data_IF_986852680696
#
_entry.id   IF_986852680696
#
_cell.length_a   1.000
_cell.length_b   1.000
_cell.length_c   1.000
_cell.angle_alpha   90.00
_cell.angle_beta   90.00
_cell.angle_gamma   90.00
#
_symmetry.space_group_name_H-M   'P 1'
#
loop_
_entity.id
_entity.type
_entity.pdbx_description
1 polymer ?
#
# COMPACT_ATOMS: atom_id res chain seq x y z
N UNK A 1 -4.00 22.18 11.89
CA UNK A 1 -2.78 21.86 11.94
C UNK A 1 -2.54 20.27 11.48
N UNK A 2 -3.23 19.25 12.22
CA UNK A 2 -3.44 18.20 11.69
C UNK A 2 -3.22 17.95 10.44
N UNK A 3 -4.54 18.31 9.58
CA UNK A 3 -4.81 17.42 8.30
C UNK A 3 -3.88 17.76 7.28
N UNK A 4 -2.86 19.18 7.15
CA UNK A 4 -1.79 19.79 6.42
C UNK A 4 -0.80 18.69 6.90
N UNK A 5 -0.44 18.78 8.20
CA UNK A 5 0.56 17.51 8.06
C UNK A 5 0.70 16.35 7.93
N UNK A 6 -0.68 15.79 7.69
CA UNK A 6 -0.84 14.17 7.43
C UNK A 6 -0.79 14.56 5.96
N UNK A 7 -1.02 15.33 5.14
CA UNK A 7 -1.08 15.38 3.67
C UNK A 7 0.48 15.49 3.48
N UNK A 8 1.36 16.42 4.05
CA UNK A 8 2.77 16.22 3.52
C UNK A 8 3.50 15.04 4.06
N UNK A 9 2.71 14.34 4.66
CA UNK A 9 3.43 13.18 4.88
C UNK A 9 2.63 11.74 4.03
N UNK A 10 1.82 11.93 3.28
CA UNK A 10 1.50 11.26 2.33
C UNK A 10 2.13 11.26 1.35
N UNK A 11 1.77 13.11 0.95
CA UNK A 11 2.70 13.27 -0.63
C UNK A 11 4.66 13.26 -0.78
N UNK A 12 4.70 12.80 0.35
CA UNK A 12 6.41 12.75 0.88
C UNK A 12 6.45 11.00 0.49
N UNK A 13 5.69 10.44 1.56
CA UNK A 13 5.56 8.89 1.44
C UNK A 13 4.95 8.26 -0.11
N UNK A 14 4.16 8.86 -1.03
CA UNK A 14 3.81 8.85 -2.21
C UNK A 14 4.97 9.03 -2.97
N UNK A 15 5.80 10.49 -3.02
CA UNK A 15 6.71 10.82 -3.81
C UNK A 15 7.81 9.46 -3.58
N UNK A 16 8.57 8.99 -2.18
CA UNK A 16 9.48 7.66 -2.00
C UNK A 16 8.76 6.86 -2.75
N UNK A 17 7.77 6.36 -3.00
CA UNK A 17 7.04 4.85 -3.20
C UNK A 17 7.08 4.97 -4.58
N UNK A 18 6.38 6.20 -5.21
CA UNK A 18 7.00 6.25 -7.26
C UNK A 18 8.50 6.13 -7.46
N UNK A 19 9.50 6.69 -6.60
CA UNK A 19 10.57 6.82 -7.50
C UNK A 19 11.07 5.54 -7.33
N UNK A 20 11.28 4.80 -5.82
CA UNK A 20 11.27 3.52 -5.82
C UNK A 20 10.33 2.57 -7.12
N UNK A 21 9.82 2.71 -6.93
CA UNK A 21 8.98 2.12 -8.52
C UNK A 21 9.95 2.07 -9.46
N UNK A 22 10.36 3.57 -10.04
CA UNK A 22 10.57 3.89 -11.35
C UNK A 22 11.89 3.41 -11.02
N UNK A 23 12.62 3.19 -10.20
CA UNK A 23 13.84 2.76 -10.03
C UNK A 23 13.88 1.36 -9.83
N UNK A 24 13.61 0.52 -9.35
CA UNK A 24 13.25 -1.24 -9.00
C UNK A 24 12.21 -1.43 -10.66
N UNK A 25 11.40 -0.97 -11.34
CA UNK A 25 11.07 -1.21 -12.60
C UNK A 25 12.47 -1.15 -13.54
N UNK A 26 12.92 -0.27 -13.74
CA UNK A 26 14.10 0.02 -14.52
C UNK A 26 15.29 -0.99 -14.03
N UNK A 27 15.38 -1.48 -12.57
CA UNK A 27 16.20 -2.08 -12.63
C UNK A 27 16.38 -3.73 -12.63
N UNK A 28 15.30 -3.73 -12.30
CA UNK A 28 14.72 -5.29 -12.12
C UNK A 28 14.02 -5.82 -13.28
N UNK A 29 13.53 -4.97 -14.68
CA UNK A 29 12.89 -5.45 -15.72
C UNK A 29 11.37 -5.75 -15.37
N UNK A 30 10.75 -5.05 -14.31
CA UNK A 30 9.80 -5.46 -13.82
C UNK A 30 8.52 -5.06 -15.24
N UNK A 31 7.56 -6.24 -15.96
CA UNK A 31 6.95 -5.38 -17.03
C UNK A 31 6.12 -4.18 -16.12
N UNK A 32 5.09 -3.26 -17.29
CA UNK A 32 4.31 -2.45 -16.96
C UNK A 32 3.21 -3.02 -16.42
N UNK A 33 2.37 -2.81 -15.54
CA UNK A 33 1.24 -3.06 -15.34
C UNK A 33 0.08 -2.65 -15.96
N UNK A 34 -0.66 -3.68 -16.27
CA UNK A 34 -2.00 -3.26 -16.85
C UNK A 34 -2.58 -1.43 -16.33
N UNK A 35 -3.01 -1.03 -17.59
CA UNK A 35 -3.91 0.35 -17.18
C UNK A 35 -4.70 0.09 -16.26
N UNK A 36 -5.58 -0.96 -16.21
CA UNK A 36 -6.37 -1.10 -15.13
C UNK A 36 -6.13 -2.10 -13.95
N UNK A 37 -6.59 -1.64 -12.87
CA UNK A 37 -6.54 -2.57 -11.83
C UNK A 37 -6.87 -4.08 -12.05
N UNK A 38 -6.17 -4.67 -11.73
CA UNK A 38 -6.26 -6.44 -11.62
C UNK A 38 -5.55 -6.97 -10.87
N UNK A 39 -6.23 -7.63 -9.83
CA UNK A 39 -6.22 -8.27 -8.89
C UNK A 39 -5.53 -9.38 -8.88
N UNK A 40 -4.86 -10.41 -8.41
CA UNK A 40 -3.84 -11.31 -8.95
C UNK A 40 -4.80 -12.37 -9.04
N UNK A 41 -5.95 -13.02 -8.23
CA UNK A 41 -7.13 -13.63 -8.55
C UNK A 41 -8.29 -13.41 -7.70
N UNK A 42 -9.42 -13.79 -7.86
CA UNK A 42 -10.62 -13.66 -7.71
C UNK A 42 -10.83 -13.68 -6.07
N UNK A 43 -9.98 -14.42 -5.41
CA UNK A 43 -9.75 -14.71 -3.72
C UNK A 43 -9.25 -13.14 -3.42
N UNK A 44 -8.26 -12.31 -3.90
CA UNK A 44 -7.49 -11.25 -3.36
C UNK A 44 -8.55 -10.28 -3.82
N UNK A 45 -9.27 -9.97 -5.04
CA UNK A 45 -10.07 -9.28 -4.90
C UNK A 45 -11.22 -9.21 -3.75
N UNK A 46 -11.58 -10.23 -4.00
CA UNK A 46 -12.80 -10.20 -2.75
C UNK A 46 -12.12 -10.22 -1.35
N UNK A 47 -11.28 -10.39 -1.05
CA UNK A 47 -10.38 -9.77 0.64
C UNK A 47 -10.16 -8.38 0.26
N UNK A 48 -9.96 -7.61 -0.74
CA UNK A 48 -10.03 -6.63 -0.84
C UNK A 48 -10.80 -5.71 -0.77
N UNK A 49 -12.10 -6.01 -1.10
CA UNK A 49 -13.32 -5.46 -1.13
C UNK A 49 -13.54 -5.50 0.48
N UNK A 50 -13.40 -6.51 1.36
CA UNK A 50 -13.78 -7.37 2.50
C UNK A 50 -13.35 -6.19 3.47
N UNK A 51 -11.93 -5.87 3.34
CA UNK A 51 -10.67 -4.98 3.66
C UNK A 51 -11.50 -3.61 3.50
N UNK A 52 -11.76 -3.05 2.58
CA UNK A 52 -12.93 -1.79 2.31
C UNK A 52 -13.69 -1.56 2.74
N UNK A 53 -14.61 -2.41 3.20
CA UNK A 53 -15.79 -2.26 3.94
C UNK A 53 -15.24 -2.35 5.76
N UNK A 54 -14.36 -2.84 5.53
CA UNK A 54 -13.91 -3.26 7.19
C UNK A 54 -13.13 -1.61 7.31
N UNK A 55 -13.03 -0.89 6.59
CA UNK A 55 -12.02 0.44 6.46
C UNK A 55 -13.01 1.41 7.37
N UNK A 56 -13.93 1.62 5.97
CA UNK A 56 -15.56 2.42 5.93
C UNK A 56 -16.00 2.31 7.69
N UNK A 57 -16.19 1.08 8.34
CA UNK A 57 -16.75 0.69 9.67
C UNK A 57 -15.54 1.62 10.97
N UNK A 58 -14.34 1.25 10.22
CA UNK A 58 -13.01 2.04 11.40
C UNK A 58 -13.06 3.08 11.03
N UNK A 59 -13.35 4.07 10.01
CA UNK A 59 -13.51 5.16 10.45
C UNK A 59 -14.30 5.84 11.68
N UNK A 60 -15.66 5.31 11.70
CA UNK A 60 -16.46 5.52 12.30
C UNK A 60 -15.95 5.61 14.16
N UNK A 61 -14.92 5.20 13.97
CA UNK A 61 -14.46 5.25 15.76
C UNK A 61 -13.53 5.55 15.88
N UNK A 62 -12.15 5.39 14.88
CA UNK A 62 -10.43 5.83 15.02
C UNK A 62 -10.79 6.94 13.69
N UNK A 63 -9.39 7.63 14.01
CA UNK A 63 -8.96 8.46 12.91
C UNK A 63 -8.53 8.24 11.89
N UNK A 64 -9.30 8.91 11.06
CA UNK A 64 -9.22 8.37 9.59
C UNK A 64 -8.20 8.02 8.72
N UNK A 65 -7.12 9.39 9.25
CA UNK A 65 -5.66 9.68 8.60
C UNK A 65 -5.03 8.20 9.49
N UNK A 66 -5.05 7.57 10.50
CA UNK A 66 -4.63 6.40 10.78
C UNK A 66 -4.58 5.36 10.61
N UNK A 67 -6.30 4.78 10.29
CA UNK A 67 -6.85 4.19 9.59
C UNK A 67 -6.80 3.79 7.97
N UNK A 68 -6.67 5.15 7.18
CA UNK A 68 -6.23 5.11 5.58
C UNK A 68 -4.41 4.45 5.63
N UNK A 69 -3.47 4.90 6.57
CA UNK A 69 -2.30 4.27 6.18
C UNK A 69 -2.66 2.67 7.23
N UNK A 70 -3.07 2.50 8.14
CA UNK A 70 -3.34 1.30 8.18
C UNK A 70 -3.74 0.33 7.20
N UNK A 71 -4.91 0.24 6.45
CA UNK A 71 -5.68 -0.25 5.25
C UNK A 71 -4.24 -0.12 4.33
N UNK A 72 -3.47 0.78 3.68
CA UNK A 72 -2.68 0.98 2.37
C UNK A 72 -1.22 -0.35 3.01
N UNK A 73 -0.74 -0.29 4.53
CA UNK A 73 -0.07 -1.26 4.89
C UNK A 73 -0.56 -2.57 4.27
N UNK A 74 -1.93 -2.87 5.24
CA UNK A 74 -2.60 -4.22 5.39
C UNK A 74 -2.57 -4.44 3.64
N UNK A 75 -3.26 -3.98 2.83
CA UNK A 75 -3.33 -4.19 1.53
C UNK A 75 -1.80 -3.98 0.64
N UNK A 76 -0.89 -3.88 0.87
CA UNK A 76 0.51 -3.82 0.45
C UNK A 76 1.12 -5.31 1.03
N UNK A 77 1.05 -5.67 2.18
CA UNK A 77 1.25 -6.81 2.82
C UNK A 77 0.60 -8.01 2.30
N UNK A 78 -0.70 -7.60 2.10
CA UNK A 78 -1.45 -9.16 1.22
C UNK A 78 -1.20 -9.25 -0.44
N UNK A 79 -0.83 -8.29 -0.43
CA UNK A 79 -0.67 -7.94 -2.48
C UNK A 79 0.85 -8.37 -2.51
N UNK A 80 1.34 -8.13 -1.70
CA UNK A 80 3.30 -8.77 -1.84
C UNK A 80 2.85 -10.40 -1.58
N UNK A 81 1.84 -10.54 -0.95
CA UNK A 81 1.95 -12.30 -0.15
C UNK A 81 1.58 -12.90 -1.32
N UNK A 82 0.27 -12.37 -2.10
CA UNK A 82 -0.55 -12.99 -2.93
C UNK A 82 0.47 -13.01 -4.60
N UNK A 83 1.06 -12.06 -4.91
CA UNK A 83 2.14 -11.79 -6.19
C UNK A 83 3.38 -12.43 -6.10
N UNK A 84 3.86 -12.86 -4.51
CA UNK A 84 5.19 -13.41 -4.27
C UNK A 84 4.38 -15.03 -4.63
N UNK A 85 3.51 -15.16 -3.89
CA UNK A 85 2.75 -16.96 -4.14
C UNK A 85 2.41 -17.06 -5.58
N UNK A 86 1.76 -16.64 -6.16
CA UNK A 86 1.03 -16.63 -7.07
C UNK A 86 1.64 -16.15 -8.70
N UNK A 87 2.77 -14.89 -8.71
CA UNK A 87 3.16 -14.32 -10.03
C UNK A 87 4.89 -14.14 -9.85
N UNK A 88 5.43 -14.55 -8.95
CA UNK A 88 7.02 -14.19 -8.57
C UNK A 88 7.95 -14.02 -9.57
N UNK A 89 7.60 -14.70 -10.97
CA UNK A 89 8.34 -14.26 -12.31
C UNK A 89 8.24 -12.34 -12.48
N UNK A 90 7.10 -12.49 -12.20
CA UNK A 90 6.70 -10.58 -12.31
C UNK A 90 7.88 -9.67 -11.68
N UNK A 91 8.39 -10.24 -10.47
CA UNK A 91 8.90 -9.28 -9.31
C UNK A 91 8.10 -8.44 -8.98
N UNK A 92 6.61 -8.13 -9.29
CA UNK A 92 5.92 -7.23 -9.04
C UNK A 92 5.72 -6.59 -7.09
N UNK A 93 6.02 -7.93 -6.30
CA UNK A 93 6.09 -8.21 -5.16
C UNK A 93 6.90 -7.14 -4.63
N UNK A 94 8.28 -7.47 -4.61
CA UNK A 94 9.51 -5.92 -4.68
C UNK A 94 8.79 -4.85 -4.32
N UNK A 95 8.19 -4.20 -4.84
CA UNK A 95 7.76 -3.12 -5.41
C UNK A 95 6.93 -2.80 -3.75
N UNK A 96 5.69 -3.98 -4.02
CA UNK A 96 4.42 -3.80 -2.90
C UNK A 96 4.95 -4.03 -1.86
N UNK A 97 6.19 -5.09 -1.32
CA UNK A 97 7.07 -4.96 -0.12
C UNK A 97 7.73 -3.71 0.19
N UNK A 98 8.44 -2.96 -0.25
CA UNK A 98 8.51 -1.86 0.16
C UNK A 98 7.84 -0.39 0.29
N UNK A 99 6.87 -0.89 -0.39
CA UNK A 99 5.56 0.01 -0.38
C UNK A 99 4.98 -0.83 1.43
N UNK A 100 5.22 -1.70 1.42
CA UNK A 100 4.53 -2.49 2.91
C UNK A 100 5.43 -1.72 4.02
N UNK A 101 6.20 -1.96 3.82
CA UNK A 101 7.51 -1.38 4.63
C UNK A 101 7.35 0.30 5.28
N UNK A 102 7.41 1.13 3.94
CA UNK A 102 7.04 2.31 3.73
C UNK A 102 6.19 2.91 4.65
N UNK A 103 4.70 1.79 4.43
CA UNK A 103 3.18 2.60 5.07
C UNK A 103 3.79 1.81 6.57
N UNK A 104 4.81 0.57 6.76
CA UNK A 104 4.21 0.48 8.40
C UNK A 104 5.57 1.99 9.10
N UNK A 105 6.52 2.25 8.51
CA UNK A 105 6.80 3.16 8.90
C UNK A 105 6.41 4.78 9.58
N UNK A 106 5.46 4.67 8.42
CA UNK A 106 4.43 5.91 8.21
C UNK A 106 3.33 5.67 9.74
N UNK A 107 2.68 4.59 9.70
CA UNK A 107 1.97 4.37 10.44
C UNK A 107 2.09 4.11 12.10
N UNK A 108 3.86 3.66 12.19
CA UNK A 108 4.31 3.92 13.25
C UNK A 108 4.78 5.36 13.88
N UNK A 109 5.03 6.02 12.96
CA UNK A 109 5.14 7.66 12.86
C UNK A 109 3.62 8.15 13.34
N UNK A 110 2.68 8.16 12.72
CA UNK A 110 1.37 8.39 12.99
C UNK A 110 0.80 8.05 14.56
N UNK A 111 1.03 6.88 14.46
CA UNK A 111 0.52 6.75 16.30
C UNK A 111 1.49 7.11 17.29
N UNK A 112 2.67 7.70 16.91
CA UNK A 112 3.53 8.16 17.68
C UNK A 112 3.36 9.98 17.88
N UNK A 113 3.45 10.60 16.81
CA UNK A 113 3.34 12.05 16.33
C UNK A 113 1.92 13.11 16.45
N UNK A 114 0.81 11.73 16.07
CA UNK A 114 -0.43 12.44 15.36
C UNK A 114 -1.82 12.33 16.55
#
# INVERSE_FOLDING_TARGET
MTGTHFLIVLLVAALINTTFYIYARKKLGIPKPPWWYKPVNSTQGLLEIIMLILLGFSVLRFPPEIMLIFFLFLTSCFRTFMEWKYKREEKQYIHYLFGAVLFLVVFIYMCIFF
#
